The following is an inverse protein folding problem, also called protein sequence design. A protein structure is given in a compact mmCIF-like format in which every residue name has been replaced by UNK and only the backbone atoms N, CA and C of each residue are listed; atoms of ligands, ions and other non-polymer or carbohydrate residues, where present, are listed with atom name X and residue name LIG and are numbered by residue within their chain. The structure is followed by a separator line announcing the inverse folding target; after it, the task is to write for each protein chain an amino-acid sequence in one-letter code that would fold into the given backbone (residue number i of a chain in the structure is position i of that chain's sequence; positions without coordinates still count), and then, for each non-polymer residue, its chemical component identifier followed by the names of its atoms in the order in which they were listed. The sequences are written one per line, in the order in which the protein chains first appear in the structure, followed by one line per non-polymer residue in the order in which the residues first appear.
data_IF_349406721213
#
_entry.id   IF_349406721213
#
_cell.length_a   1.000
_cell.length_b   1.000
_cell.length_c   1.000
_cell.angle_alpha   90.00
_cell.angle_beta   90.00
_cell.angle_gamma   90.00
#
_symmetry.space_group_name_H-M   'P 1'
#
loop_
_entity.id
_entity.type
_entity.pdbx_description
1 polymer ?
#
# COMPACT_ATOMS: atom_id res chain seq x y z
N UNK A 1 21.48 7.01 -16.30
CA UNK A 1 20.51 6.31 -16.59
C UNK A 1 19.73 7.90 -15.83
N UNK A 2 18.36 8.58 -16.94
CA UNK A 2 18.22 9.48 -16.01
C UNK A 2 17.28 8.62 -15.17
N UNK A 3 16.86 8.86 -13.57
CA UNK A 3 15.94 8.00 -12.77
C UNK A 3 14.94 8.96 -12.94
N UNK A 4 13.74 8.09 -13.30
CA UNK A 4 12.25 8.63 -13.19
C UNK A 4 12.04 9.14 -12.55
N UNK A 5 11.15 10.28 -12.52
CA UNK A 5 10.70 11.49 -11.33
C UNK A 5 10.49 10.95 -9.86
N UNK A 6 9.80 10.47 -9.94
CA UNK A 6 9.12 9.19 -8.60
C UNK A 6 9.90 8.57 -8.11
N UNK A 7 11.78 7.88 -8.78
CA UNK A 7 12.67 7.09 -7.74
C UNK A 7 13.39 8.35 -7.44
N UNK A 8 13.55 9.76 -7.84
CA UNK A 8 14.04 10.36 -6.61
C UNK A 8 13.40 11.11 -5.53
N UNK A 9 12.06 11.21 -5.71
CA UNK A 9 10.69 11.35 -4.87
C UNK A 9 11.09 10.72 -3.50
N UNK A 10 11.57 9.43 -4.03
CA UNK A 10 11.44 8.15 -2.91
C UNK A 10 12.54 7.92 -2.20
N UNK A 11 13.63 8.36 -3.33
CA UNK A 11 15.17 8.61 -2.68
C UNK A 11 15.06 9.35 -1.25
N UNK A 12 14.73 10.87 -1.97
CA UNK A 12 14.46 12.34 -0.90
C UNK A 12 13.87 11.72 0.23
N UNK A 13 12.39 11.32 0.10
CA UNK A 13 11.83 11.01 1.29
C UNK A 13 12.12 9.81 2.17
N UNK A 14 13.13 8.79 1.68
CA UNK A 14 12.97 7.86 2.67
C UNK A 14 14.74 8.45 3.33
N UNK A 15 15.33 9.05 2.86
CA UNK A 15 16.62 10.62 3.47
C UNK A 15 15.87 10.90 4.24
N UNK A 16 15.10 11.97 4.28
CA UNK A 16 14.10 12.93 5.25
C UNK A 16 13.65 11.86 6.08
N UNK A 17 13.06 10.83 6.23
CA UNK A 17 12.35 10.04 7.07
C UNK A 17 13.89 9.35 8.11
N UNK A 18 14.51 8.76 7.18
CA UNK A 18 16.04 8.43 8.49
C UNK A 18 16.49 9.16 8.97
N UNK A 19 16.34 10.95 8.73
CA UNK A 19 16.92 12.08 9.28
C UNK A 19 15.81 12.63 10.14
N UNK A 20 14.67 11.90 10.59
CA UNK A 20 13.77 12.77 11.47
C UNK A 20 13.44 14.04 10.72
N UNK A 21 13.30 14.29 9.28
CA UNK A 21 12.29 15.50 8.68
C UNK A 21 11.23 14.62 8.20
N UNK A 22 10.05 14.22 9.41
CA UNK A 22 9.23 13.77 9.01
C UNK A 22 8.39 14.72 7.90
N UNK A 23 7.74 16.00 8.16
CA UNK A 23 7.06 16.19 7.10
C UNK A 23 7.64 16.66 5.65
N UNK A 24 8.77 16.68 5.37
CA UNK A 24 9.59 16.84 4.31
C UNK A 24 9.44 15.39 3.75
N UNK A 25 9.53 14.14 4.42
CA UNK A 25 9.33 12.92 4.05
C UNK A 25 7.84 12.82 3.56
N UNK A 26 6.77 13.28 4.00
CA UNK A 26 5.49 13.73 3.89
C UNK A 26 5.05 13.91 2.39
N UNK A 27 5.75 14.85 2.40
CA UNK A 27 5.94 15.80 1.14
C UNK A 27 5.99 14.74 -0.39
N UNK A 28 7.68 14.78 -0.01
CA UNK A 28 8.51 13.62 -1.08
C UNK A 28 7.27 12.28 -1.24
N UNK A 29 6.61 11.61 -0.37
CA UNK A 29 6.19 10.30 -0.05
C UNK A 29 5.04 10.57 -1.02
N UNK A 30 4.22 11.81 -1.04
CA UNK A 30 2.67 12.03 -1.01
C UNK A 30 2.90 12.38 -2.48
N UNK A 31 3.82 12.98 -3.01
CA UNK A 31 4.28 13.34 -4.56
C UNK A 31 4.61 12.56 -5.29
N UNK A 32 5.44 11.99 -4.98
CA UNK A 32 5.40 10.14 -5.46
C UNK A 32 4.10 9.13 -5.46
N UNK A 33 3.72 9.45 -4.61
CA UNK A 33 2.25 8.48 -4.39
C UNK A 33 1.28 9.23 -5.53
N UNK A 34 1.13 10.48 -5.74
CA UNK A 34 0.62 10.94 -7.10
C UNK A 34 0.74 10.72 -8.35
N UNK A 35 2.22 10.79 -8.56
CA UNK A 35 2.98 10.57 -9.71
C UNK A 35 2.66 8.97 -9.98
N UNK A 36 2.85 8.06 -9.16
CA UNK A 36 2.82 6.78 -9.67
C UNK A 36 1.58 6.49 -9.84
N UNK A 37 0.36 6.74 -9.25
CA UNK A 37 -1.08 6.60 -9.21
C UNK A 37 -1.44 7.18 -10.05
N UNK A 38 -1.26 8.25 -11.32
CA UNK A 38 -1.33 8.83 -12.41
C UNK A 38 -0.89 7.97 -13.09
N UNK A 39 0.47 7.65 -12.75
CA UNK A 39 1.40 6.42 -14.34
C UNK A 39 0.18 5.10 -14.27
N UNK A 40 0.10 4.52 -13.37
CA UNK A 40 -0.81 3.54 -13.57
C UNK A 40 -1.77 3.68 -13.87
N UNK A 41 -2.66 4.97 -13.79
CA UNK A 41 -4.08 4.86 -14.79
C UNK A 41 -3.47 4.78 -16.04
N UNK A 42 -2.16 4.84 -16.57
CA UNK A 42 -2.34 5.09 -18.23
C UNK A 42 -1.70 3.91 -18.57
N UNK A 43 -0.47 3.04 -17.70
CA UNK A 43 -0.32 2.25 -17.72
C UNK A 43 -0.50 0.98 -16.50
N UNK A 44 -1.40 0.38 -16.66
CA UNK A 44 -2.01 -0.53 -15.25
C UNK A 44 -1.11 -1.50 -14.74
N UNK A 45 -0.22 -2.35 -15.58
CA UNK A 45 0.21 -3.12 -15.82
C UNK A 45 1.84 -3.50 -15.60
N UNK A 46 2.30 -2.62 -15.65
CA UNK A 46 3.85 -2.52 -15.32
C UNK A 46 3.95 -3.10 -13.76
N UNK A 47 4.64 -4.20 -13.43
CA UNK A 47 5.07 -4.87 -12.70
C UNK A 47 5.72 -3.68 -11.80
N UNK A 48 6.27 -2.95 -12.85
CA UNK A 48 7.46 -2.21 -11.61
C UNK A 48 7.06 -1.09 -11.63
N UNK A 49 5.98 -0.18 -11.64
CA UNK A 49 4.92 1.05 -11.61
C UNK A 49 4.03 0.26 -10.39
N UNK A 50 3.57 -0.65 -10.24
CA UNK A 50 2.90 -0.98 -9.30
C UNK A 50 3.79 -1.34 -8.17
N UNK A 51 4.83 -2.24 -8.15
CA UNK A 51 5.52 -2.50 -7.08
C UNK A 51 6.12 -1.13 -6.70
N UNK A 52 6.67 0.00 -7.28
CA UNK A 52 6.50 1.12 -6.90
C UNK A 52 5.93 2.13 -5.92
N UNK A 53 4.24 1.47 -6.57
CA UNK A 53 3.27 2.18 -6.22
C UNK A 53 3.20 1.79 -4.33
N UNK A 54 2.79 0.06 -4.39
CA UNK A 54 2.61 -0.53 -3.28
C UNK A 54 4.05 0.10 -2.33
N UNK A 55 5.13 -0.28 -2.49
CA UNK A 55 6.56 0.50 -2.01
C UNK A 55 6.03 2.05 -1.46
N UNK A 56 5.75 2.69 -1.98
CA UNK A 56 5.35 4.28 -1.50
C UNK A 56 3.95 4.04 -0.55
N UNK A 57 2.58 3.63 -0.86
CA UNK A 57 1.87 3.16 0.45
C UNK A 57 2.52 2.86 1.77
N UNK A 58 3.54 1.35 1.77
CA UNK A 58 4.14 1.19 2.89
C UNK A 58 4.90 2.23 3.50
N UNK A 59 5.72 3.10 2.75
CA UNK A 59 6.73 4.36 3.39
C UNK A 59 5.95 5.54 3.95
N UNK A 60 4.31 5.61 3.27
CA UNK A 60 3.27 6.46 4.03
C UNK A 60 2.79 5.61 4.95
N UNK A 61 2.34 4.25 5.28
CA UNK A 61 1.94 3.37 6.09
C UNK A 61 2.64 3.72 7.91
N UNK A 62 4.28 3.60 6.91
CA UNK A 62 5.37 3.73 8.14
C UNK A 62 5.66 5.15 8.68
N UNK A 63 5.21 6.36 8.26
CA UNK A 63 5.52 7.63 8.23
C UNK A 63 4.14 8.09 9.23
N UNK A 64 2.64 7.44 8.74
CA UNK A 64 1.33 7.89 9.93
C UNK A 64 1.42 7.25 10.90
N UNK A 65 2.23 6.18 11.12
CA UNK A 65 2.31 5.12 12.79
C UNK A 65 3.38 6.06 13.38
N UNK A 66 3.83 7.05 13.08
CA UNK A 66 4.99 7.36 13.43
C UNK A 66 4.45 8.77 13.96
N UNK A 67 3.72 9.39 13.71
CA UNK A 67 2.69 10.66 13.80
C UNK A 67 1.63 9.68 14.68
N UNK A 68 1.26 9.09 14.51
CA UNK A 68 0.75 8.09 15.37
C UNK A 68 -1.37 8.64 15.29
N UNK A 69 -1.09 8.62 13.64
CA UNK A 69 -2.83 8.70 13.02
C UNK A 69 -2.49 7.23 12.04
N UNK A 70 -2.74 5.98 13.13
CA UNK A 70 -3.06 4.96 12.41
C UNK A 70 -3.91 4.59 11.57
N UNK A 71 -5.40 5.18 11.90
CA UNK A 71 -6.48 5.02 10.49
C UNK A 71 -5.70 5.26 9.40
N UNK A 72 -5.06 6.57 9.37
CA UNK A 72 -4.51 7.03 7.69
C UNK A 72 -3.24 5.90 7.38
N UNK A 73 -2.52 5.51 8.45
CA UNK A 73 -1.45 5.00 8.26
C UNK A 73 -1.75 2.89 8.18
N UNK A 74 -3.20 2.72 8.08
CA UNK A 74 -3.95 1.25 7.42
C UNK A 74 -4.46 1.63 6.06
N UNK A 75 -5.45 3.03 6.45
CA UNK A 75 -5.76 3.30 4.52
C UNK A 75 -4.70 3.38 3.80
N UNK A 76 -3.59 3.62 3.67
CA UNK A 76 -2.51 3.18 3.32
C UNK A 76 -2.25 2.18 2.53
N UNK A 77 -1.96 1.43 3.61
CA UNK A 77 -2.01 0.00 3.20
C UNK A 77 -2.91 -0.90 2.86
N UNK A 78 -4.67 -0.74 3.06
CA UNK A 78 -5.41 -0.77 2.30
C UNK A 78 -5.94 -0.42 0.69
N UNK A 79 -5.48 1.10 0.23
CA UNK A 79 -5.35 1.45 -0.74
C UNK A 79 -5.06 0.49 -2.16
N UNK A 80 -3.49 -0.23 -2.11
CA UNK A 80 -3.03 -0.94 -2.88
C UNK A 80 -3.55 -2.94 -2.96
N UNK A 81 -3.87 -2.80 -1.38
CA UNK A 81 -4.66 -4.39 -1.35
C UNK A 81 -6.21 -4.39 -1.94
N UNK A 82 -6.99 -3.27 -1.93
CA UNK A 82 -8.27 -3.54 -2.55
C UNK A 82 -8.25 -3.70 -4.45
N UNK A 83 -7.50 -2.63 -4.25
CA UNK A 83 -7.27 -2.20 -6.10
C UNK A 83 -6.33 -3.83 -6.40
N UNK A 84 -5.87 -4.56 -6.07
CA UNK A 84 -4.95 -6.16 -6.65
C UNK A 84 -5.81 -7.07 -6.33
N UNK A 85 -6.73 -7.10 -5.37
CA UNK A 85 -8.22 -7.39 -5.10
C UNK A 85 -9.36 -7.46 -6.55
N UNK A 86 -9.39 -6.40 -6.32
CA UNK A 86 -10.19 -6.25 -7.74
C UNK A 86 -9.65 -6.56 -9.29
N UNK A 87 -8.60 -5.98 -9.63
CA UNK A 87 -7.73 -6.84 -10.36
C UNK A 87 -7.77 -8.40 -10.39
N UNK A 88 -7.54 -9.17 -9.22
CA UNK A 88 -7.69 -10.45 -9.83
C UNK A 88 -9.08 -11.01 -9.94
N UNK A 89 -9.98 -10.56 -9.24
CA UNK A 89 -11.48 -11.18 -9.56
C UNK A 89 -12.10 -10.31 -11.37
N UNK A 90 -11.06 -9.54 -11.94
CA UNK A 90 -11.43 -8.64 -12.98
C UNK A 90 -11.71 -9.94 -14.27
N UNK A 91 -12.82 -10.25 -14.91
CA UNK A 91 -13.40 -11.72 -15.59
C UNK A 91 -12.54 -10.62 -16.78
N UNK A 92 -11.93 -9.58 -17.31
CA UNK A 92 -11.76 -9.14 -18.45
C UNK A 92 -10.07 -8.84 -18.48
N UNK A 93 -9.44 -9.36 -17.35
CA UNK A 93 -8.16 -9.12 -17.36
C UNK A 93 -7.17 -10.83 -17.70
N UNK A 94 -6.52 -10.75 -18.42
CA UNK A 94 -5.88 -12.06 -18.62
C UNK A 94 -5.04 -12.10 -17.33
N UNK A 95 -4.50 -13.73 -17.43
CA UNK A 95 -4.26 -14.61 -16.22
C UNK A 95 -2.67 -14.27 -16.21
N UNK A 96 -1.65 -13.24 -16.93
CA UNK A 96 -0.42 -12.69 -16.53
C UNK A 96 -0.80 -11.44 -15.34
N UNK A 97 -1.64 -10.60 -15.89
CA UNK A 97 -2.14 -9.67 -15.08
C UNK A 97 -2.56 -10.16 -13.41
N UNK A 98 -3.98 -11.22 -13.81
CA UNK A 98 -4.48 -11.41 -11.95
C UNK A 98 -3.09 -12.60 -11.12
N UNK A 99 -2.00 -12.99 -12.41
CA UNK A 99 -1.15 -13.44 -11.19
C UNK A 99 -0.21 -12.35 -10.68
N UNK A 100 -0.03 -11.06 -11.38
CA UNK A 100 0.90 -10.01 -10.78
C UNK A 100 0.08 -9.78 -9.45
N UNK A 101 -1.20 -9.31 -10.07
CA UNK A 101 -2.26 -9.07 -8.48
C UNK A 101 -1.91 -10.13 -7.85
N UNK A 102 -2.02 -11.12 -7.89
CA UNK A 102 -1.51 -12.07 -6.58
C UNK A 102 -0.45 -11.87 -5.85
N UNK A 103 0.40 -11.94 -6.84
CA UNK A 103 1.90 -11.54 -6.09
C UNK A 103 1.73 -9.94 -5.57
N UNK A 104 1.15 -9.42 -5.99
CA UNK A 104 1.37 -7.96 -4.86
C UNK A 104 0.58 -8.18 -3.64
N UNK A 105 -0.45 -8.98 -3.70
CA UNK A 105 -1.67 -9.07 -2.86
C UNK A 105 -0.50 -9.84 -1.13
N UNK A 106 0.36 -10.85 -2.27
CA UNK A 106 1.15 -11.91 -1.04
C UNK A 106 2.22 -10.82 -0.17
N UNK A 107 2.35 -9.71 -0.79
CA UNK A 107 3.08 -8.25 -0.01
C UNK A 107 2.28 -7.25 0.66
N UNK A 108 0.88 -6.75 0.37
CA UNK A 108 0.09 -6.57 0.93
C UNK A 108 -0.64 -7.02 2.30
N UNK A 109 -1.16 -8.11 2.30
CA UNK A 109 -1.60 -8.74 3.10
C UNK A 109 -1.11 -8.98 4.16
N UNK A 110 0.82 -9.86 4.33
CA UNK A 110 0.77 -9.71 5.63
C UNK A 110 1.44 -8.28 6.31
N UNK A 111 1.88 -7.16 5.34
CA UNK A 111 1.49 -6.02 5.95
C UNK A 111 0.16 -5.36 6.95
N UNK A 112 -0.91 -5.92 6.15
CA UNK A 112 -2.44 -5.36 7.22
C UNK A 112 -2.62 -6.32 7.82
N UNK A 113 -2.00 -7.59 8.38
CA UNK A 113 -2.55 -8.59 9.13
C UNK A 113 -1.30 -8.13 10.39
N UNK A 114 -0.23 -7.83 9.98
CA UNK A 114 1.06 -7.65 10.71
C UNK A 114 0.64 -5.90 11.85
N UNK A 115 0.20 -5.37 10.64
CA UNK A 115 -0.49 -3.93 11.41
C UNK A 115 -1.83 -3.97 12.24
N UNK A 116 -2.58 -4.69 11.68
CA UNK A 116 -3.82 -5.13 12.73
C UNK A 116 -3.56 -6.02 14.24
N UNK A 117 -2.40 -6.74 14.20
CA UNK A 117 -2.11 -7.47 15.37
C UNK A 117 -1.43 -6.51 15.94
N UNK A 118 -0.01 -5.51 16.03
CA UNK A 118 0.25 -4.61 16.09
C UNK A 118 -0.86 -3.52 16.93
N UNK A 119 -1.48 -3.34 16.08
CA UNK A 119 -2.52 -2.27 16.59
C UNK A 119 -3.88 -2.97 16.67
N UNK A 120 -4.24 -3.75 17.57
CA UNK A 120 -5.18 -4.73 17.96
C UNK A 120 -6.81 -4.31 18.58
N UNK A 121 -6.31 -3.09 19.33
CA UNK A 121 -7.17 -2.05 19.74
C UNK A 121 -7.77 -0.56 18.94
N UNK A 122 -7.10 -0.59 17.76
CA UNK A 122 -7.28 0.20 16.97
C UNK A 122 -9.20 0.15 16.42
N UNK A 123 -9.98 0.77 17.15
CA UNK A 123 -11.16 0.54 16.85
C UNK A 123 -11.58 0.88 15.62
N UNK A 124 -11.46 2.41 15.23
CA UNK A 124 -11.38 3.34 14.23
C UNK A 124 -10.58 2.58 13.19
N UNK A 125 -10.19 2.04 12.38
CA UNK A 125 -9.46 0.69 11.54
C UNK A 125 -10.27 0.00 11.13
N UNK A 126 -10.75 -0.72 12.40
CA UNK A 126 -11.94 -2.29 11.91
C UNK A 126 -13.14 -1.71 11.49
N UNK A 127 -13.43 -0.59 11.83
CA UNK A 127 -15.30 -0.03 11.43
C UNK A 127 -15.06 0.91 10.26
N UNK A 128 -13.68 1.11 9.93
CA UNK A 128 -13.74 2.23 8.39
C UNK A 128 -13.51 1.61 7.66
N UNK A 129 -12.77 -0.08 7.39
CA UNK A 129 -12.73 -0.36 6.30
C UNK A 129 -13.33 -2.20 6.22
N UNK A 130 -14.13 -1.63 5.39
CA UNK A 130 -15.26 -3.06 5.05
C UNK A 130 -14.74 -4.20 4.74
N UNK A 131 -13.63 -3.83 3.84
CA UNK A 131 -12.21 -5.20 3.37
C UNK A 131 -11.59 -5.42 4.20
N UNK A 132 -11.11 -4.83 5.46
CA UNK A 132 -10.42 -5.43 6.14
C UNK A 132 -11.47 -6.56 6.85
N UNK A 133 -12.96 -6.18 7.40
CA UNK A 133 -13.29 -7.34 7.73
C UNK A 133 -13.37 -8.31 7.24
N UNK A 134 -13.37 -8.68 6.09
CA UNK A 134 -13.44 -9.91 4.84
C UNK A 134 -12.26 -10.16 4.73
N UNK A 135 -11.10 -9.61 5.30
CA UNK A 135 -9.75 -10.20 5.59
C UNK A 135 -9.94 -11.16 6.98
N UNK A 136 -9.85 -10.21 7.88
CA UNK A 136 -10.26 -10.82 9.28
C UNK A 136 -10.98 -11.93 9.24
N UNK A 137 -12.40 -11.96 8.68
CA UNK A 137 -13.38 -13.39 8.75
C UNK A 137 -12.52 -14.61 8.41
N UNK A 138 -11.71 -14.11 7.05
CA UNK A 138 -10.91 -15.47 6.11
C UNK A 138 -10.27 -15.87 7.26
N UNK A 139 -9.69 -15.84 7.99
CA UNK A 139 -8.22 -16.62 8.62
C UNK A 139 -9.10 -17.13 9.78
N UNK A 140 -9.98 -16.75 10.47
CA UNK A 140 -10.88 -17.57 11.22
C UNK A 140 -11.56 -19.20 10.55
N UNK A 141 -11.52 -18.83 9.23
CA UNK A 141 -12.51 -19.96 8.30
C UNK A 141 -11.06 -21.16 8.17
N UNK A 142 -10.00 -20.80 8.51
CA UNK A 142 -8.71 -21.50 7.85
C UNK A 142 -8.56 -22.71 9.10
N UNK A 143 -8.90 -22.56 10.04
CA UNK A 143 -8.66 -23.55 11.20
C UNK A 143 -9.95 -24.69 11.16
N UNK A 144 -9.49 -25.77 10.21
CA UNK A 144 -10.19 -26.84 10.20
C UNK A 144 -9.35 -27.71 9.44
#
# INVERSE_FOLDING_TARGET
MEHSHWQSLLKNGNDCFDNQQLDQAETFYLQAYDLLSAARGVNPLSSDLLMAWICTCHNLTSLYEVFGYLDLSLEYLMIPHDYLMKASEANYLNDDIKLTAFKGMSITLPAILSFTKNYANCDGCRLQLPSLQKIMGQETSSIH
#
